data_IF_851366470655
#
_entry.id   IF_851366470655
#
_cell.length_a   1.000
_cell.length_b   1.000
_cell.length_c   1.000
_cell.angle_alpha   90.00
_cell.angle_beta   90.00
_cell.angle_gamma   90.00
#
_symmetry.space_group_name_H-M   'P 1'
#
loop_
_entity.id
_entity.type
_entity.pdbx_description
1 polymer ?
#
# COMPACT_ATOMS: atom_id res chain seq x y z
N UNK A 1 33.43 -52.95 -11.03
CA UNK A 1 31.77 -52.63 -11.03
C UNK A 1 31.61 -51.83 -9.79
N UNK A 2 30.49 -50.44 -10.39
CA UNK A 2 30.65 -49.77 -9.48
C UNK A 2 29.31 -50.12 -8.71
N UNK A 3 29.43 -50.44 -7.09
CA UNK A 3 27.97 -50.61 -6.84
C UNK A 3 27.18 -49.54 -6.48
N UNK A 4 26.16 -49.47 -7.16
CA UNK A 4 25.26 -48.55 -6.02
C UNK A 4 24.72 -49.07 -5.57
N UNK A 5 25.14 -48.46 -3.81
CA UNK A 5 24.51 -48.73 -2.90
C UNK A 5 23.14 -47.63 -2.88
N UNK A 6 21.59 -48.19 -3.04
CA UNK A 6 20.80 -47.87 -2.64
C UNK A 6 20.67 -47.19 -1.61
N UNK A 7 20.50 -45.53 -1.01
CA UNK A 7 20.42 -44.91 -0.34
C UNK A 7 19.38 -45.99 0.80
N UNK A 8 20.58 -46.06 2.36
CA UNK A 8 19.92 -46.39 3.23
C UNK A 8 18.61 -46.20 3.62
N UNK A 9 18.13 -46.68 4.41
CA UNK A 9 16.88 -46.29 5.12
C UNK A 9 17.19 -44.83 6.25
N UNK A 10 18.31 -45.29 6.41
CA UNK A 10 18.77 -43.81 7.62
C UNK A 10 19.04 -43.10 7.11
N UNK A 11 19.55 -42.92 6.04
CA UNK A 11 20.59 -41.67 5.05
C UNK A 11 19.69 -41.07 4.49
N UNK A 12 17.91 -41.55 3.75
CA UNK A 12 16.59 -41.23 3.67
C UNK A 12 16.44 -40.27 4.64
N UNK A 13 16.68 -41.05 5.87
CA UNK A 13 15.52 -40.55 6.90
C UNK A 13 16.30 -38.83 6.99
N UNK A 14 17.24 -39.07 7.21
CA UNK A 14 18.28 -38.16 7.37
C UNK A 14 18.29 -36.46 6.64
N UNK A 15 18.08 -37.44 5.30
CA UNK A 15 18.04 -36.13 4.45
C UNK A 15 16.66 -35.55 4.22
N UNK A 16 15.31 -36.86 4.35
CA UNK A 16 14.27 -35.46 4.64
C UNK A 16 14.28 -34.78 5.83
N UNK A 17 14.61 -35.49 7.08
CA UNK A 17 14.66 -34.47 8.07
C UNK A 17 15.36 -33.32 8.41
N UNK A 18 16.56 -33.27 7.13
CA UNK A 18 17.31 -31.94 6.71
C UNK A 18 16.73 -30.95 5.76
N UNK A 19 16.00 -31.72 5.12
CA UNK A 19 15.08 -31.17 4.07
C UNK A 19 13.76 -30.35 4.66
N UNK A 20 12.85 -31.00 5.77
CA UNK A 20 12.18 -30.69 6.80
C UNK A 20 12.59 -29.10 7.41
N UNK A 21 13.76 -29.33 8.28
CA UNK A 21 14.37 -28.24 8.72
C UNK A 21 14.49 -26.71 7.72
N UNK A 22 15.00 -27.07 6.07
CA UNK A 22 15.37 -26.24 5.49
C UNK A 22 13.91 -25.39 4.90
N UNK A 23 12.83 -26.79 4.87
CA UNK A 23 11.66 -25.73 3.92
C UNK A 23 11.15 -25.00 5.18
N UNK A 24 10.99 -25.73 6.07
CA UNK A 24 10.37 -24.36 7.77
C UNK A 24 11.00 -23.49 7.47
N UNK A 25 12.44 -23.19 7.78
CA UNK A 25 13.39 -22.03 7.69
C UNK A 25 12.94 -21.20 6.56
N UNK A 26 12.77 -21.13 5.17
CA UNK A 26 12.62 -20.65 4.20
C UNK A 26 11.15 -20.58 4.25
N UNK A 27 10.01 -21.23 4.42
CA UNK A 27 8.81 -20.24 4.69
C UNK A 27 8.78 -19.50 5.50
N UNK A 28 9.29 -19.65 6.67
CA UNK A 28 9.25 -18.29 7.94
C UNK A 28 9.85 -17.68 7.00
N UNK A 29 10.91 -17.49 6.39
CA UNK A 29 11.36 -16.02 5.90
C UNK A 29 11.09 -15.22 4.79
N UNK A 30 9.86 -16.17 4.47
CA UNK A 30 9.09 -15.78 3.27
C UNK A 30 7.94 -15.07 3.43
N UNK A 31 7.13 -15.73 4.28
CA UNK A 31 6.14 -14.87 5.20
C UNK A 31 6.71 -13.43 5.73
N UNK A 32 7.77 -13.12 6.09
CA UNK A 32 8.64 -11.80 6.82
C UNK A 32 8.77 -11.32 5.70
N UNK A 33 9.27 -11.60 4.49
CA UNK A 33 9.60 -10.88 3.23
C UNK A 33 7.91 -10.40 2.17
N UNK A 34 7.30 -11.10 2.73
CA UNK A 34 5.79 -11.04 1.58
C UNK A 34 4.93 -9.82 2.99
N UNK A 35 4.80 -9.71 4.16
CA UNK A 35 4.64 -8.80 5.06
C UNK A 35 5.73 -7.67 5.02
N UNK A 36 6.68 -7.33 4.36
CA UNK A 36 7.70 -5.83 4.70
C UNK A 36 7.37 -5.91 3.33
N UNK A 37 7.13 -6.48 2.05
CA UNK A 37 6.86 -6.31 0.57
C UNK A 37 5.58 -5.14 0.64
N UNK A 38 4.57 -5.98 1.04
CA UNK A 38 2.86 -5.44 0.99
C UNK A 38 3.23 -4.18 2.11
N UNK A 39 3.27 -4.07 3.17
CA UNK A 39 3.63 -2.95 3.62
C UNK A 39 4.99 -1.35 3.00
N UNK A 40 5.74 -2.11 2.50
CA UNK A 40 6.61 -1.17 1.02
C UNK A 40 5.47 -0.54 0.37
N UNK A 41 4.32 -1.30 -0.50
CA UNK A 41 3.92 -1.52 -1.45
C UNK A 41 2.64 -0.27 -0.96
N UNK A 42 2.50 -0.36 -0.10
CA UNK A 42 1.29 0.42 0.82
C UNK A 42 2.11 2.18 1.03
N UNK A 43 3.04 1.68 1.81
CA UNK A 43 3.82 3.42 1.66
C UNK A 43 4.47 4.13 0.18
N UNK A 44 5.00 3.28 -0.57
CA UNK A 44 5.66 4.20 -1.71
C UNK A 44 4.16 4.53 -2.34
N UNK A 45 3.04 3.83 -2.16
CA UNK A 45 1.99 4.30 -2.72
C UNK A 45 1.34 5.55 -1.91
N UNK A 46 1.29 5.69 -0.80
CA UNK A 46 0.44 6.66 0.00
C UNK A 46 1.70 7.90 0.07
N UNK A 47 2.76 7.84 -0.12
CA UNK A 47 3.89 8.70 -0.79
C UNK A 47 4.11 8.97 -2.17
N UNK A 48 3.87 8.59 -3.25
CA UNK A 48 3.82 8.83 -4.66
C UNK A 48 2.02 9.44 -4.54
N UNK A 49 0.93 9.49 -3.92
CA UNK A 49 -0.40 10.21 -4.25
C UNK A 49 0.01 11.87 -3.39
N UNK A 50 1.31 11.76 -2.03
CA UNK A 50 0.92 12.85 -1.44
C UNK A 50 2.35 13.68 -2.68
N UNK A 51 3.29 13.35 -3.03
CA UNK A 51 3.94 13.90 -4.11
C UNK A 51 3.07 14.16 -5.37
N UNK A 52 2.23 13.54 -5.49
CA UNK A 52 1.51 13.94 -6.72
C UNK A 52 0.42 15.15 -6.38
N UNK A 53 0.39 15.31 -5.37
CA UNK A 53 -0.87 16.30 -4.93
C UNK A 53 0.19 17.81 -4.56
N UNK A 54 1.43 17.51 -4.20
CA UNK A 54 2.27 18.59 -3.98
C UNK A 54 2.55 19.18 -5.36
N UNK A 55 3.05 18.48 -6.44
CA UNK A 55 3.24 18.57 -7.55
C UNK A 55 2.03 19.13 -8.65
N UNK A 56 0.97 18.33 -8.42
CA UNK A 56 -0.42 19.72 -8.83
C UNK A 56 -0.49 20.61 -8.41
N UNK A 57 -0.06 20.64 -7.39
CA UNK A 57 -0.53 22.65 -6.57
C UNK A 57 0.78 23.17 -7.45
N UNK A 58 1.69 22.74 -7.05
CA UNK A 58 3.06 23.38 -7.48
C UNK A 58 2.97 23.92 -9.46
N UNK A 59 2.44 23.45 -9.51
CA UNK A 59 2.12 23.41 -11.22
C UNK A 59 0.62 24.90 -10.98
N UNK A 60 -0.01 24.31 -10.53
CA UNK A 60 -1.03 25.46 -10.16
C UNK A 60 -0.16 27.08 -9.87
N UNK A 61 0.15 27.09 -9.34
CA UNK A 61 0.90 27.99 -8.57
C UNK A 61 1.94 28.80 -9.77
N UNK A 62 2.30 28.01 -10.01
CA UNK A 62 3.55 27.91 -11.63
C UNK A 62 3.01 28.56 -12.83
N UNK A 63 1.76 28.55 -12.82
CA UNK A 63 0.73 29.36 -13.62
C UNK A 63 0.10 30.25 -13.24
N UNK A 64 0.46 31.10 -12.20
CA UNK A 64 -1.01 31.44 -11.22
C UNK A 64 -2.10 31.44 -11.42
N UNK A 65 -2.43 29.79 -11.08
CA UNK A 65 -3.87 29.30 -11.28
C UNK A 65 -4.08 28.65 -9.57
N UNK A 66 -3.71 30.28 -8.90
CA UNK A 66 -3.85 29.52 -7.73
C UNK A 66 -5.26 29.54 -6.76
N UNK A 67 -6.34 30.07 -7.66
CA UNK A 67 -7.72 29.88 -7.01
C UNK A 67 -8.24 28.88 -8.02
N UNK A 68 -7.40 27.93 -8.71
CA UNK A 68 -7.75 26.31 -9.18
C UNK A 68 -7.65 25.39 -8.60
N UNK A 69 -6.62 25.71 -7.02
CA UNK A 69 -6.26 24.98 -5.89
C UNK A 69 -7.18 23.81 -5.68
N UNK A 70 -8.39 24.83 -5.27
CA UNK A 70 -9.56 24.45 -4.64
C UNK A 70 -9.93 23.27 -5.34
N UNK A 71 -9.82 22.99 -6.94
CA UNK A 71 -9.96 21.83 -7.74
C UNK A 71 -8.90 20.43 -6.90
N UNK A 72 -7.62 20.97 -6.57
CA UNK A 72 -6.78 19.64 -6.19
C UNK A 72 -7.83 19.57 -4.95
N UNK A 73 -7.99 20.33 -4.25
CA UNK A 73 -8.58 19.78 -3.03
C UNK A 73 -10.06 18.87 -3.28
N UNK A 74 -10.82 19.12 -4.28
CA UNK A 74 -12.41 18.22 -4.41
C UNK A 74 -12.14 16.74 -5.22
N UNK A 75 -11.24 16.64 -6.11
CA UNK A 75 -10.25 15.63 -6.91
C UNK A 75 -9.80 14.30 -5.94
N UNK A 76 -9.98 13.37 -6.41
CA UNK A 76 -9.86 12.70 -6.09
C UNK A 76 -8.22 12.02 -5.74
N UNK A 77 -7.54 11.69 -4.63
CA UNK A 77 -6.04 11.66 -4.08
C UNK A 77 -5.49 11.03 -5.29
N UNK A 78 -6.46 9.59 -5.99
CA UNK A 78 -5.38 9.01 -6.80
C UNK A 78 -5.52 9.78 -8.04
N UNK A 79 -5.99 10.13 -8.96
CA UNK A 79 -6.18 11.24 -9.88
C UNK A 79 -4.36 12.06 -10.02
N UNK A 80 -3.94 11.44 -9.17
CA UNK A 80 -2.63 12.89 -8.96
C UNK A 80 -1.48 11.62 -9.22
N UNK A 81 -2.16 10.33 -9.27
CA UNK A 81 -0.85 9.48 -9.46
C UNK A 81 -0.75 8.92 -11.17
N UNK A 82 0.32 9.08 -11.45
CA UNK A 82 0.51 8.94 -13.21
C UNK A 82 0.10 7.10 -13.50
N UNK A 83 -0.32 6.21 -12.50
CA UNK A 83 -1.21 4.89 -12.87
C UNK A 83 -1.94 4.78 -11.35
N UNK A 84 -3.38 4.51 -11.85
CA UNK A 84 -4.30 3.63 -10.55
C UNK A 84 -3.56 2.63 -9.85
N UNK A 85 -3.61 2.43 -8.58
CA UNK A 85 -2.91 1.50 -7.98
C UNK A 85 -3.94 0.34 -8.09
N UNK A 86 -3.04 -0.68 -8.17
CA UNK A 86 -3.50 -1.93 -8.28
C UNK A 86 -4.94 -2.22 -7.38
N UNK A 87 -6.46 -2.66 -7.95
CA UNK A 87 -7.23 -3.08 -7.51
C UNK A 87 -8.06 -2.26 -6.82
N UNK A 88 -7.80 -0.48 -7.42
CA UNK A 88 -8.49 -0.01 -6.95
C UNK A 88 -9.97 0.78 -7.51
N UNK A 89 -11.12 1.07 -6.52
CA UNK A 89 -12.78 1.06 -6.60
C UNK A 89 -13.02 2.40 -6.15
N UNK A 90 -13.94 3.18 -6.97
CA UNK A 90 -14.48 4.04 -6.65
C UNK A 90 -15.86 3.99 -5.32
N UNK A 91 -15.36 4.40 -4.39
CA UNK A 91 -16.67 4.34 -3.49
C UNK A 91 -16.45 3.67 -2.34
N UNK A 92 -17.22 3.70 -1.29
CA UNK A 92 -16.95 2.84 0.58
C UNK A 92 -16.85 1.83 0.44
N UNK A 93 -17.14 0.61 -0.48
CA UNK A 93 -17.77 -0.70 -0.59
C UNK A 93 -16.34 -1.29 -0.46
N UNK A 94 -16.47 -2.15 0.68
CA UNK A 94 -15.74 -3.40 1.23
C UNK A 94 -14.92 -3.57 -0.07
N UNK A 95 -13.51 -3.37 -0.55
CA UNK A 95 -12.86 -4.06 -1.38
C UNK A 95 -11.59 -4.94 -0.66
N UNK A 96 -11.92 -6.15 -1.55
CA UNK A 96 -11.20 -7.05 -0.93
C UNK A 96 -10.19 -6.92 -0.55
N UNK A 97 -9.57 -8.38 -0.01
CA UNK A 97 -7.78 -8.08 0.56
C UNK A 97 -6.70 -7.21 -0.71
N UNK A 98 -6.12 -6.77 -0.38
CA UNK A 98 -5.08 -5.88 -1.60
C UNK A 98 -5.61 -4.87 -2.29
N UNK A 99 -6.94 -4.59 -2.18
CA UNK A 99 -7.83 -3.49 -2.82
C UNK A 99 -7.60 -2.23 -2.31
N UNK A 100 -7.68 -0.92 -3.13
CA UNK A 100 -7.76 0.38 -2.53
C UNK A 100 -8.92 1.10 -2.69
N UNK A 101 -9.46 1.43 -1.78
CA UNK A 101 -10.84 2.34 -2.06
C UNK A 101 -11.08 4.12 -2.32
N UNK A 102 -11.66 4.41 -2.36
CA UNK A 102 -11.89 6.18 -2.33
C UNK A 102 -13.20 6.57 -1.60
N UNK A 103 -13.77 7.09 -0.65
CA UNK A 103 -14.70 7.53 -0.95
C UNK A 103 -14.77 9.11 -0.66
N UNK A 104 -15.37 9.56 -1.74
CA UNK A 104 -15.64 10.70 -1.99
C UNK A 104 -16.05 11.53 -0.73
N UNK A 105 -17.33 11.10 0.06
CA UNK A 105 -18.57 11.39 0.86
C UNK A 105 -17.94 11.87 2.09
N UNK A 106 -16.68 10.89 2.30
CA UNK A 106 -15.92 11.30 3.76
C UNK A 106 -14.68 11.98 3.45
N UNK A 107 -14.63 11.42 2.09
CA UNK A 107 -12.79 11.91 1.45
C UNK A 107 -11.81 11.10 2.12
N UNK A 108 -11.84 9.71 2.05
CA UNK A 108 -11.79 9.01 2.51
C UNK A 108 -10.82 8.21 1.68
N UNK A 109 -9.13 7.67 1.77
CA UNK A 109 -8.66 6.35 1.19
C UNK A 109 -8.64 5.20 1.91
N UNK A 110 -8.80 4.15 1.58
CA UNK A 110 -8.86 3.06 2.05
C UNK A 110 -8.25 1.94 1.84
N UNK A 111 -7.20 1.19 2.58
CA UNK A 111 -6.68 0.07 1.88
C UNK A 111 -6.80 -0.91 2.65
N UNK A 112 -7.65 -2.31 1.86
CA UNK A 112 -7.89 -3.29 3.11
C UNK A 112 -6.48 -4.12 2.60
N UNK A 113 -5.26 -4.61 3.85
CA UNK A 113 -4.62 -5.44 3.88
C UNK A 113 -4.52 -6.67 3.34
N UNK A 114 -3.72 -7.45 2.84
CA UNK A 114 -3.61 -8.84 2.03
C UNK A 114 -3.23 -9.90 3.48
N UNK A 115 -2.12 -9.13 4.24
CA UNK A 115 -1.70 -9.90 5.12
C UNK A 115 -1.51 -8.70 6.71
N UNK A 116 -2.69 -8.67 7.18
CA UNK A 116 -3.48 -8.24 8.52
C UNK A 116 -2.02 -8.02 9.48
N UNK A 117 -1.03 -9.22 9.18
CA UNK A 117 0.13 -9.28 10.34
C UNK A 117 1.34 -7.80 10.22
N UNK A 118 1.14 -7.65 8.46
CA UNK A 118 2.11 -6.49 8.25
C UNK A 118 1.84 -5.42 8.64
N UNK A 119 0.63 -5.37 9.49
CA UNK A 119 -0.31 -4.09 10.12
C UNK A 119 -1.00 -4.14 11.19
N UNK A 120 -0.12 -4.55 11.92
CA UNK A 120 -0.55 -5.21 13.39
C UNK A 120 -2.12 -5.46 13.90
N UNK A 121 -2.41 -6.31 12.63
CA UNK A 121 -3.96 -7.04 12.71
C UNK A 121 -5.10 -6.09 12.09
N UNK A 122 -4.68 -5.26 11.51
CA UNK A 122 -5.42 -4.27 11.19
C UNK A 122 -6.05 -5.05 9.89
N UNK A 123 -7.46 -4.43 9.95
CA UNK A 123 -8.89 -4.93 8.98
C UNK A 123 -8.64 -3.88 7.78
N UNK A 124 -8.47 -2.77 7.68
CA UNK A 124 -8.11 -1.90 6.81
C UNK A 124 -7.17 -0.68 7.51
N UNK A 125 -6.78 -0.15 6.56
CA UNK A 125 -6.02 1.73 6.69
C UNK A 125 -6.81 2.69 6.01
N UNK A 126 -6.86 3.70 6.96
CA UNK A 126 -7.80 4.95 5.85
C UNK A 126 -6.70 6.41 6.47
N UNK A 127 -6.89 6.91 5.23
CA UNK A 127 -6.18 8.58 5.44
C UNK A 127 -7.45 9.29 4.73
N UNK A 128 -7.60 10.54 5.74
CA UNK A 128 -8.36 11.41 4.85
C UNK A 128 -7.81 11.97 4.26
N UNK A 129 -8.56 12.62 3.21
CA UNK A 129 -7.54 14.16 2.33
C UNK A 129 -8.49 15.14 2.57
N UNK A 130 -7.19 16.33 3.21
CA UNK A 130 -7.70 17.50 3.98
C UNK A 130 -7.62 18.62 2.82
N UNK A 131 -8.31 19.79 2.77
CA UNK A 131 -7.90 20.82 2.22
C UNK A 131 -7.45 21.37 3.36
N UNK A 132 -6.08 22.54 3.19
CA UNK A 132 -5.53 22.93 3.73
C UNK A 132 -5.75 24.84 3.36
N UNK A 133 -6.51 25.46 4.20
CA UNK A 133 -6.98 26.70 4.00
C UNK A 133 -6.25 27.31 4.58
N UNK A 134 -5.78 28.77 4.35
CA UNK A 134 -5.09 29.70 4.68
C UNK A 134 -6.23 30.65 5.80
N UNK A 135 -5.73 31.51 6.36
CA UNK A 135 -6.32 32.36 7.35
C UNK A 135 -7.82 33.35 6.39
N UNK A 136 -8.01 33.31 5.42
CA UNK A 136 -9.41 33.45 4.84
C UNK A 136 -10.07 32.97 4.41
N UNK A 137 -9.92 31.41 4.64
CA UNK A 137 -10.33 30.39 4.12
C UNK A 137 -10.98 29.84 2.93
N UNK A 138 -8.97 30.49 2.43
CA UNK A 138 -9.04 30.24 0.76
C UNK A 138 -8.22 28.65 0.74
N UNK A 139 -8.84 27.57 -0.01
CA UNK A 139 -7.52 26.34 0.00
C UNK A 139 -6.26 26.62 -0.72
N UNK A 140 -5.28 26.75 0.47
CA UNK A 140 -3.96 26.77 -0.29
C UNK A 140 -3.40 25.67 -0.79
N UNK A 141 -3.91 24.56 -0.44
CA UNK A 141 -3.74 22.88 -0.50
C UNK A 141 -4.31 21.88 -0.14
N UNK A 142 -3.92 20.72 -0.67
CA UNK A 142 -4.33 19.23 0.23
C UNK A 142 -3.17 18.26 0.60
N UNK A 143 -3.85 17.81 1.56
CA UNK A 143 -2.95 16.51 2.17
C UNK A 143 -3.78 15.48 2.97
N UNK A 144 -2.89 14.20 2.67
CA UNK A 144 -3.61 13.02 2.83
C UNK A 144 -2.88 12.66 4.44
N UNK A 145 -3.90 12.36 5.70
CA UNK A 145 -3.64 12.13 6.62
C UNK A 145 -3.90 11.32 6.84
N UNK A 146 -3.19 10.32 8.03
CA UNK A 146 -3.42 8.91 8.46
C UNK A 146 -4.65 8.89 9.64
N UNK A 147 -5.30 8.38 9.27
CA UNK A 147 -6.60 8.14 10.29
C UNK A 147 -6.78 6.77 10.95
N UNK A 148 -6.23 6.53 12.68
CA UNK A 148 -6.42 5.26 13.22
C UNK A 148 -7.62 5.09 13.44
#
# INVERSE_FOLDING_TARGET
MRRQRGASKFEFAVTVAIFGVLATALLLRLNVIQEDAERTEVDLTVRNIRVGIQLAIGERIMRGEEYRIAEVAAASPVDFLGHRPRGFREGRTPSGPGQWSYDAANRELVYFPRLPQAFADATELRWRYVARNDSSGRPVGASLVGIN
#
